data_IF_128889625617
#
_entry.id   IF_128889625617
#
_cell.length_a   1.000
_cell.length_b   1.000
_cell.length_c   1.000
_cell.angle_alpha   90.00
_cell.angle_beta   90.00
_cell.angle_gamma   90.00
#
_symmetry.space_group_name_H-M   'P 1'
#
loop_
_entity.id
_entity.type
_entity.pdbx_description
1 polymer ?
#
# COMPACT_ATOMS: atom_id res chain seq x y z
N UNK A 1 17.56 -11.15 -27.04
CA UNK A 1 18.67 -12.03 -26.42
C UNK A 1 18.04 -11.40 -24.92
N UNK A 2 17.63 -12.10 -23.98
CA UNK A 2 17.51 -11.53 -22.73
C UNK A 2 18.86 -11.58 -21.89
N UNK A 3 19.39 -10.11 -21.28
CA UNK A 3 21.01 -9.81 -20.63
C UNK A 3 20.31 -10.52 -18.78
N UNK A 4 21.40 -11.68 -18.61
CA UNK A 4 21.29 -11.89 -17.14
C UNK A 4 22.26 -11.18 -16.38
N UNK A 5 21.81 -9.98 -15.82
CA UNK A 5 21.71 -9.19 -14.52
C UNK A 5 22.24 -9.64 -12.94
N UNK A 6 23.19 -10.11 -12.67
CA UNK A 6 23.51 -10.38 -11.58
C UNK A 6 23.93 -9.23 -10.95
N UNK A 7 22.96 -9.44 -9.51
CA UNK A 7 22.79 -8.39 -8.53
C UNK A 7 23.92 -8.84 -7.92
N UNK A 8 24.79 -7.60 -6.76
CA UNK A 8 25.00 -7.84 -5.47
C UNK A 8 24.77 -8.73 -4.58
N UNK A 9 25.75 -9.91 -4.28
CA UNK A 9 25.15 -10.75 -3.14
C UNK A 9 24.94 -10.38 -1.54
N UNK A 10 25.76 -9.10 -1.04
CA UNK A 10 25.12 -8.06 -0.07
C UNK A 10 25.04 -6.83 -0.84
N UNK A 11 23.92 -5.98 -0.10
CA UNK A 11 24.13 -4.60 -0.11
C UNK A 11 24.64 -3.89 0.66
N UNK A 12 24.93 -2.46 0.70
CA UNK A 12 25.39 -1.48 1.76
C UNK A 12 24.36 -1.25 3.12
N UNK A 13 23.05 -1.34 2.35
CA UNK A 13 21.84 -1.51 3.39
C UNK A 13 21.01 -1.96 3.26
N UNK A 14 20.07 -2.30 3.47
CA UNK A 14 18.95 -2.90 3.44
C UNK A 14 18.03 -2.37 2.16
N UNK A 15 18.38 -1.37 1.91
CA UNK A 15 17.76 -0.43 1.02
C UNK A 15 18.57 0.84 0.29
N UNK A 16 19.25 0.15 -1.02
CA UNK A 16 20.29 0.85 -1.39
C UNK A 16 19.89 1.47 -3.41
N UNK A 17 19.97 2.64 -3.62
CA UNK A 17 19.59 3.28 -4.62
C UNK A 17 20.93 2.97 -5.62
N UNK A 18 20.82 2.52 -6.91
CA UNK A 18 21.65 1.91 -7.75
C UNK A 18 21.23 2.51 -9.18
N UNK A 19 22.25 2.69 -10.04
CA UNK A 19 21.80 2.89 -11.58
C UNK A 19 22.28 1.88 -12.25
N UNK A 20 21.19 1.27 -13.70
CA UNK A 20 21.51 0.91 -14.71
C UNK A 20 22.01 1.41 -15.55
N UNK A 21 23.33 1.19 -16.11
CA UNK A 21 23.73 1.88 -17.79
C UNK A 21 23.80 0.91 -18.17
N UNK A 22 23.50 1.24 -19.41
CA UNK A 22 22.97 -0.02 -21.13
C UNK A 22 23.81 1.05 -21.80
N UNK A 23 24.79 0.50 -22.21
CA UNK A 23 25.26 1.54 -23.67
C UNK A 23 25.51 0.48 -24.73
N UNK A 24 25.05 1.27 -25.67
CA UNK A 24 25.49 0.09 -27.51
C UNK A 24 26.76 1.38 -27.61
N UNK A 25 27.45 0.02 -28.14
CA UNK A 25 28.98 0.44 -28.82
C UNK A 25 28.67 -0.76 -30.01
N UNK A 26 29.54 -0.37 -31.46
CA UNK A 26 30.42 -0.13 -32.32
C UNK A 26 31.04 -0.20 -32.49
N UNK A 27 32.08 -1.38 -32.56
CA UNK A 27 33.53 -1.23 -33.06
C UNK A 27 34.55 -0.44 -32.03
N UNK A 28 33.54 -0.62 -30.63
CA UNK A 28 34.34 0.00 -29.51
C UNK A 28 33.88 1.59 -29.05
N UNK A 29 33.10 2.20 -30.10
CA UNK A 29 32.59 3.17 -30.42
C UNK A 29 31.19 3.40 -29.59
N UNK A 30 30.79 4.27 -28.67
CA UNK A 30 29.77 4.51 -28.02
C UNK A 30 28.62 4.92 -29.02
N UNK A 31 27.58 4.51 -29.58
CA UNK A 31 26.67 4.51 -29.91
C UNK A 31 24.89 4.90 -29.06
N UNK A 32 25.09 4.32 -28.47
CA UNK A 32 23.73 5.11 -27.39
C UNK A 32 24.51 4.85 -26.03
N UNK A 33 23.91 5.91 -25.01
CA UNK A 33 23.41 5.36 -23.17
C UNK A 33 22.10 5.49 -23.08
N UNK A 34 22.00 4.84 -22.07
CA UNK A 34 20.54 4.99 -21.39
C UNK A 34 20.88 4.24 -19.83
N UNK A 35 20.56 5.25 -19.08
CA UNK A 35 20.56 5.42 -17.71
C UNK A 35 18.85 5.48 -16.94
N UNK A 36 19.69 4.27 -16.16
CA UNK A 36 18.10 3.42 -15.38
C UNK A 36 18.28 4.10 -13.74
N UNK A 37 17.40 4.29 -13.00
CA UNK A 37 17.58 4.31 -11.25
C UNK A 37 16.92 3.52 -10.85
N UNK A 38 17.55 2.51 -10.15
CA UNK A 38 17.12 1.32 -9.84
C UNK A 38 17.13 1.60 -8.15
N UNK A 39 16.04 0.90 -6.90
CA UNK A 39 15.80 0.57 -5.86
C UNK A 39 16.39 -0.98 -5.53
N UNK A 40 17.10 -1.08 -5.09
CA UNK A 40 17.56 -2.41 -4.66
C UNK A 40 17.61 -3.07 -3.03
N UNK A 41 16.72 -3.76 -2.98
CA UNK A 41 16.52 -4.06 -1.68
C UNK A 41 16.84 -5.33 -1.11
N UNK A 42 16.75 -5.85 0.40
CA UNK A 42 17.25 -7.09 0.86
C UNK A 42 16.31 -7.84 1.29
N UNK A 43 15.88 -8.83 1.78
CA UNK A 43 14.32 -9.22 1.78
C UNK A 43 13.84 -9.15 3.04
N UNK A 44 14.83 -8.80 3.52
CA UNK A 44 14.58 -8.32 5.26
C UNK A 44 13.71 -7.04 5.09
N UNK A 45 13.64 -6.09 3.85
CA UNK A 45 13.13 -4.52 3.98
C UNK A 45 11.72 -4.76 3.68
N UNK A 46 11.33 -5.57 2.90
CA UNK A 46 9.68 -5.85 2.43
C UNK A 46 9.05 -6.43 3.54
N UNK A 47 9.50 -6.36 4.83
CA UNK A 47 9.08 -7.02 6.43
C UNK A 47 8.55 -5.47 7.05
N UNK A 48 7.30 -5.21 6.61
CA UNK A 48 6.94 -3.93 7.34
C UNK A 48 6.97 -4.42 8.60
N UNK A 49 7.57 -3.62 9.90
CA UNK A 49 7.40 -3.76 11.21
C UNK A 49 6.08 -2.98 11.77
N UNK A 50 5.19 -4.03 11.63
CA UNK A 50 4.06 -3.36 12.82
C UNK A 50 4.12 -3.60 14.28
N UNK A 51 3.99 -2.66 15.27
CA UNK A 51 3.92 -2.71 16.61
C UNK A 51 3.19 -3.80 17.33
N UNK A 52 3.49 -5.05 17.53
CA UNK A 52 3.16 -5.76 17.92
C UNK A 52 1.89 -5.61 19.04
N UNK A 53 2.47 -4.44 19.44
CA UNK A 53 1.29 -4.04 20.99
C UNK A 53 -0.42 -3.30 20.03
N UNK A 54 0.20 -3.10 19.03
CA UNK A 54 -1.13 -2.48 18.50
C UNK A 54 -2.46 -3.53 18.19
N UNK A 55 -3.61 -3.36 18.38
CA UNK A 55 -4.82 -3.94 17.67
C UNK A 55 -4.97 -3.44 16.81
N UNK A 56 -5.40 -4.49 16.03
CA UNK A 56 -5.76 -4.26 14.30
C UNK A 56 -6.43 -5.06 14.19
N UNK A 57 -8.05 -4.67 14.11
CA UNK A 57 -9.01 -5.26 13.50
C UNK A 57 -9.88 -5.15 12.06
N UNK A 58 -9.67 -6.78 11.77
CA UNK A 58 -9.81 -6.05 10.04
C UNK A 58 -11.42 -7.18 9.66
N UNK A 59 -11.78 -5.91 8.56
CA UNK A 59 -13.38 -6.82 7.97
C UNK A 59 -12.90 -6.73 6.82
N UNK A 60 -12.52 -8.27 6.35
CA UNK A 60 -12.27 -8.38 4.91
C UNK A 60 -13.00 -9.22 4.19
N UNK A 61 -13.36 -8.75 2.72
CA UNK A 61 -14.41 -8.84 1.95
C UNK A 61 -13.57 -9.01 0.76
N UNK A 62 -12.13 -8.72 0.20
CA UNK A 62 -11.44 -9.00 -0.91
C UNK A 62 -10.10 -9.85 -0.81
N UNK A 63 -10.01 -10.82 0.25
CA UNK A 63 -8.78 -11.47 0.56
C UNK A 63 -7.66 -10.24 1.36
N UNK A 64 -7.84 -9.32 1.65
CA UNK A 64 -6.55 -8.72 1.80
C UNK A 64 -6.16 -9.53 3.40
N UNK A 65 -6.36 -10.00 3.70
CA UNK A 65 -6.17 -11.43 5.13
C UNK A 65 -4.47 -11.57 4.53
N UNK A 66 -4.54 -12.31 2.90
CA UNK A 66 -3.53 -13.26 2.39
C UNK A 66 -2.78 -12.16 2.55
N UNK A 67 -2.32 -10.77 2.24
CA UNK A 67 -1.32 -9.61 2.36
C UNK A 67 -0.50 -9.80 4.00
N UNK A 68 -1.45 -9.98 5.02
CA UNK A 68 -1.43 -9.72 6.13
C UNK A 68 -0.64 -10.89 6.49
N UNK A 69 -1.13 -12.10 6.33
CA UNK A 69 -0.74 -13.29 6.62
C UNK A 69 1.17 -13.52 5.84
N UNK A 70 1.10 -12.93 4.89
CA UNK A 70 2.45 -12.61 4.14
C UNK A 70 3.69 -11.78 4.74
N UNK A 71 2.95 -10.87 5.22
CA UNK A 71 3.84 -9.33 6.12
C UNK A 71 3.52 -10.13 7.70
N UNK A 72 3.28 -11.17 8.20
CA UNK A 72 3.19 -11.46 9.48
C UNK A 72 2.50 -10.47 10.40
N UNK A 73 1.56 -9.82 9.78
CA UNK A 73 0.68 -8.58 10.27
C UNK A 73 -0.45 -9.51 11.31
N UNK A 74 -0.08 -9.31 12.66
CA UNK A 74 -1.05 -10.01 13.67
C UNK A 74 -2.53 -8.77 13.50
N UNK A 75 -3.88 -9.52 12.96
CA UNK A 75 -4.96 -8.88 13.07
C UNK A 75 -5.99 -9.62 14.08
N UNK A 76 -7.45 -8.94 14.13
CA UNK A 76 -8.39 -9.63 14.90
C UNK A 76 -9.41 -10.09 13.42
N UNK A 77 -9.75 -11.13 13.10
CA UNK A 77 -10.64 -10.77 12.11
C UNK A 77 -12.07 -10.57 12.54
N UNK A 78 -13.04 -10.09 11.87
CA UNK A 78 -14.81 -9.79 12.03
C UNK A 78 -15.31 -10.15 10.65
N UNK A 79 -16.30 -10.30 11.02
CA UNK A 79 -17.51 -11.08 9.65
C UNK A 79 -18.33 -9.97 9.57
N UNK A 80 -18.52 -8.99 10.22
CA UNK A 80 -19.62 -7.91 10.15
C UNK A 80 -18.76 -6.33 10.92
N UNK A 81 -19.81 -5.24 10.54
CA UNK A 81 -19.41 -3.89 11.16
C UNK A 81 -20.17 -3.84 12.63
N UNK A 82 -21.19 -4.95 13.04
CA UNK A 82 -21.61 -4.77 14.06
C UNK A 82 -20.80 -5.52 14.91
N UNK A 83 -19.79 -5.83 14.92
CA UNK A 83 -18.98 -6.63 15.93
C UNK A 83 -18.31 -5.65 16.30
N UNK A 84 -17.90 -4.35 15.31
CA UNK A 84 -17.63 -3.07 16.06
C UNK A 84 -17.98 -2.62 17.71
N UNK A 85 -19.14 -2.79 17.46
CA UNK A 85 -19.99 -2.18 19.00
C UNK A 85 -19.60 -3.32 19.75
N UNK A 86 -19.24 -4.19 19.44
CA UNK A 86 -18.71 -5.32 21.10
C UNK A 86 -17.56 -4.01 21.41
N UNK A 87 -17.69 -4.04 23.15
CA UNK A 87 -17.05 -3.33 23.96
C UNK A 87 -15.68 -4.16 24.80
N UNK A 88 -15.81 -5.90 23.88
CA UNK A 88 -14.10 -6.22 23.96
C UNK A 88 -13.18 -6.00 23.06
N UNK A 89 -13.59 -5.41 21.79
CA UNK A 89 -13.23 -5.33 20.69
C UNK A 89 -12.52 -3.84 20.71
N UNK A 90 -11.11 -3.68 21.59
CA UNK A 90 -10.54 -2.56 21.52
C UNK A 90 -9.40 -2.43 20.30
N UNK A 91 -9.71 -1.73 19.28
CA UNK A 91 -8.65 -1.66 18.32
C UNK A 91 -8.56 -0.21 18.00
N UNK A 92 -6.71 -0.54 17.96
CA UNK A 92 -6.04 0.94 17.52
C UNK A 92 -6.37 1.17 16.65
N UNK A 93 -6.64 0.35 15.35
CA UNK A 93 -6.86 0.45 14.24
C UNK A 93 -7.64 -0.49 13.59
N UNK A 94 -8.64 -0.25 12.50
CA UNK A 94 -9.66 -0.91 12.04
C UNK A 94 -9.58 -0.79 10.82
N UNK A 95 -9.57 -1.82 10.15
CA UNK A 95 -9.42 -1.84 8.97
C UNK A 95 -9.99 -2.45 7.95
N UNK A 96 -11.11 -1.68 7.16
CA UNK A 96 -12.27 -2.19 6.29
C UNK A 96 -11.70 -2.75 4.82
N UNK A 97 -11.40 -3.50 4.36
CA UNK A 97 -11.30 -4.14 3.01
C UNK A 97 -12.06 -4.57 2.23
N UNK A 98 -12.84 -4.14 0.63
CA UNK A 98 -13.34 -4.54 -0.50
C UNK A 98 -14.69 -4.18 0.24
N UNK A 99 -15.00 -3.63 1.42
CA UNK A 99 -16.52 -2.96 1.44
C UNK A 99 -17.31 -2.20 -0.35
N UNK A 100 -18.20 -2.67 -0.67
CA UNK A 100 -18.75 -2.26 -2.00
C UNK A 100 -19.80 -1.54 -1.78
N UNK A 101 -20.89 -2.05 -0.76
CA UNK A 101 -22.00 -0.86 0.26
C UNK A 101 -22.39 -1.26 1.58
N UNK A 102 -22.69 -0.51 2.29
CA UNK A 102 -23.12 -0.56 3.37
C UNK A 102 -24.34 0.21 3.61
N UNK A 103 -25.59 -0.54 4.79
CA UNK A 103 -26.30 0.06 5.23
C UNK A 103 -26.45 1.57 5.84
N UNK A 104 -27.54 1.81 6.08
CA UNK A 104 -27.57 2.93 6.45
C UNK A 104 -27.35 2.84 8.06
N UNK A 105 -27.19 1.47 8.99
CA UNK A 105 -26.92 1.20 10.39
C UNK A 105 -25.67 1.40 10.06
N UNK A 106 -25.19 0.68 9.38
CA UNK A 106 -23.58 0.51 9.16
C UNK A 106 -22.58 1.68 9.42
N UNK A 107 -23.41 2.93 7.52
CA UNK A 107 -22.18 4.23 8.05
C UNK A 107 -22.36 4.36 9.40
N UNK A 108 -24.22 5.27 9.95
CA UNK A 108 -23.89 5.18 11.27
C UNK A 108 -22.95 4.78 12.61
N UNK A 109 -22.58 3.28 12.57
CA UNK A 109 -21.68 2.27 12.82
C UNK A 109 -19.98 3.01 13.17
N UNK A 110 -20.22 2.83 11.75
CA UNK A 110 -18.88 3.53 11.11
C UNK A 110 -18.49 5.02 12.00
N UNK A 111 -19.26 5.76 11.62
CA UNK A 111 -19.54 7.07 11.94
C UNK A 111 -19.25 7.32 13.31
N UNK A 112 -19.86 6.81 14.25
CA UNK A 112 -20.16 7.01 16.00
C UNK A 112 -18.55 6.27 16.39
N UNK A 113 -17.95 5.37 15.55
CA UNK A 113 -16.66 4.31 15.89
C UNK A 113 -15.37 5.97 15.62
N UNK A 114 -15.45 6.13 14.55
CA UNK A 114 -14.53 7.34 14.19
C UNK A 114 -15.05 8.47 15.24
N UNK A 115 -15.92 9.07 15.62
CA UNK A 115 -16.27 10.21 16.47
C UNK A 115 -15.75 9.93 18.14
N UNK A 116 -15.49 8.81 18.64
CA UNK A 116 -15.12 8.60 19.02
C UNK A 116 -13.55 8.21 19.46
N UNK A 117 -12.71 8.76 18.43
CA UNK A 117 -11.70 8.53 18.04
C UNK A 117 -10.67 7.32 17.21
N UNK A 118 -11.97 6.50 17.18
CA UNK A 118 -11.58 5.18 16.60
C UNK A 118 -10.51 5.82 15.27
N UNK A 119 -9.88 4.75 14.89
CA UNK A 119 -9.24 5.16 13.72
C UNK A 119 -9.33 4.03 12.27
N UNK A 120 -9.49 4.40 11.31
CA UNK A 120 -10.08 4.34 10.05
C UNK A 120 -9.23 3.87 8.86
N UNK A 121 -9.09 2.65 8.25
CA UNK A 121 -8.39 2.73 6.97
C UNK A 121 -9.52 1.68 6.30
N UNK A 122 -9.22 2.43 5.11
CA UNK A 122 -10.13 1.45 4.08
C UNK A 122 -9.30 1.10 2.91
N UNK A 123 -9.55 0.23 2.55
CA UNK A 123 -8.83 -0.80 1.17
C UNK A 123 -9.75 -0.97 0.29
N UNK A 124 -9.54 -0.77 -0.93
CA UNK A 124 -10.42 -1.46 -2.04
C UNK A 124 -11.92 -1.06 -1.76
N UNK A 125 -12.06 0.11 -1.31
CA UNK A 125 -13.93 -0.08 -0.56
C UNK A 125 -14.05 1.21 -1.11
N UNK A 126 -13.80 2.24 -2.29
CA UNK A 126 -14.32 3.41 -2.79
C UNK A 126 -15.81 3.77 -2.87
N UNK A 127 -16.81 3.04 -3.10
CA UNK A 127 -18.05 3.35 -3.19
C UNK A 127 -18.95 3.09 -1.79
N UNK A 128 -17.93 2.91 -0.88
CA UNK A 128 -18.51 2.42 0.58
C UNK A 128 -18.15 3.82 1.10
N UNK A 129 -16.73 4.18 1.11
CA UNK A 129 -16.13 5.30 2.06
C UNK A 129 -17.00 6.40 1.30
N UNK A 130 -17.15 6.53 -0.10
CA UNK A 130 -18.65 7.75 -0.52
C UNK A 130 -19.36 8.33 0.01
N UNK A 131 -20.30 6.86 0.23
CA UNK A 131 -21.48 6.46 0.70
C UNK A 131 -21.53 7.18 2.24
N UNK A 132 -19.94 6.92 3.07
CA UNK A 132 -20.26 6.86 4.66
C UNK A 132 -20.21 8.17 4.79
N UNK A 133 -19.03 8.99 3.34
CA UNK A 133 -18.52 10.30 3.62
C UNK A 133 -18.80 10.88 2.47
N UNK A 134 -19.91 11.51 1.98
CA UNK A 134 -20.20 12.33 0.97
C UNK A 134 -19.83 13.36 1.06
N UNK A 135 -19.50 13.83 2.21
CA UNK A 135 -19.07 15.87 2.51
C UNK A 135 -17.76 15.66 2.05
N UNK A 136 -16.53 14.95 2.11
CA UNK A 136 -15.61 14.55 2.16
C UNK A 136 -15.11 14.02 0.65
N UNK A 137 -16.22 13.33 -0.01
CA UNK A 137 -15.75 12.56 -1.49
C UNK A 137 -16.47 12.87 -2.65
N UNK A 138 -15.81 14.05 -2.86
CA UNK A 138 -17.06 14.61 -4.38
C UNK A 138 -16.98 13.60 -5.41
N UNK A 139 -15.77 12.92 -5.92
CA UNK A 139 -15.46 12.52 -6.76
C UNK A 139 -13.89 11.61 -7.22
N UNK A 140 -13.87 10.63 -7.97
CA UNK A 140 -12.74 10.09 -8.00
C UNK A 140 -12.13 10.03 -9.50
N UNK A 141 -10.42 10.24 -9.54
CA UNK A 141 -10.21 10.07 -10.37
C UNK A 141 -9.50 8.84 -11.17
N UNK A 142 -10.19 8.59 -11.90
CA UNK A 142 -9.23 7.56 -12.25
C UNK A 142 -8.48 7.17 -13.40
N UNK A 143 -7.56 7.09 -12.79
CA UNK A 143 -5.90 7.05 -13.39
C UNK A 143 -6.16 6.41 -15.09
N UNK A 144 -5.72 6.99 -16.17
CA UNK A 144 -5.15 6.54 -16.75
C UNK A 144 -4.45 5.87 -17.47
N UNK A 145 -3.50 4.95 -17.57
CA UNK A 145 -2.92 3.54 -18.12
C UNK A 145 -1.63 4.87 -17.49
N UNK A 146 -0.48 4.64 -15.68
CA UNK A 146 0.33 5.26 -15.79
C UNK A 146 1.10 4.24 -14.45
N UNK A 147 2.38 3.89 -15.13
CA UNK A 147 2.91 2.80 -14.52
C UNK A 147 3.68 3.81 -12.96
N UNK A 148 3.97 4.86 -13.24
CA UNK A 148 4.42 6.30 -12.14
C UNK A 148 3.70 6.56 -11.32
N UNK A 149 3.61 6.62 -10.11
CA UNK A 149 2.79 7.37 -8.99
C UNK A 149 3.57 8.14 -8.92
N UNK A 150 3.02 9.71 -8.51
CA UNK A 150 3.82 10.67 -8.09
C UNK A 150 3.27 11.32 -6.25
N UNK A 151 4.05 11.31 -5.66
CA UNK A 151 3.87 11.68 -4.21
C UNK A 151 3.49 12.95 -4.49
N UNK A 152 2.57 13.71 -4.39
CA UNK A 152 2.23 15.06 -4.39
C UNK A 152 2.28 15.75 -3.06
N UNK A 153 2.63 14.94 -2.22
CA UNK A 153 2.66 15.37 -0.29
C UNK A 153 3.60 14.64 0.28
N UNK A 154 4.84 14.88 -0.29
CA UNK A 154 5.85 13.57 0.03
C UNK A 154 6.02 14.19 1.92
N UNK A 155 6.09 15.30 2.41
CA UNK A 155 6.04 15.83 3.67
C UNK A 155 4.98 15.13 4.94
N UNK A 156 3.68 14.27 3.84
CA UNK A 156 2.88 13.90 5.09
C UNK A 156 3.72 12.45 5.64
N UNK A 157 3.40 12.41 7.12
CA UNK A 157 3.94 11.22 7.84
C UNK A 157 3.60 10.06 7.40
N UNK A 158 2.89 10.09 6.77
CA UNK A 158 2.25 8.31 5.91
C UNK A 158 3.40 7.74 4.94
N UNK A 159 4.06 8.86 4.62
CA UNK A 159 4.67 8.41 3.45
C UNK A 159 6.67 8.85 3.91
N UNK A 160 6.60 8.93 5.70
CA UNK A 160 7.87 8.49 5.95
C UNK A 160 8.59 7.42 5.62
N UNK A 161 9.94 7.45 5.14
CA UNK A 161 11.02 6.22 4.64
C UNK A 161 10.21 5.62 3.32
N UNK A 162 8.82 6.05 2.83
CA UNK A 162 8.91 5.89 1.07
C UNK A 162 9.48 6.59 0.19
N UNK A 163 10.41 5.93 -0.72
CA UNK A 163 11.35 6.44 -1.51
C UNK A 163 9.62 6.46 -3.03
N UNK A 164 10.14 7.38 -3.88
CA UNK A 164 9.16 7.54 -4.80
C UNK A 164 9.53 6.54 -6.08
N UNK A 165 11.11 5.57 -5.88
CA UNK A 165 11.02 4.95 -6.66
C UNK A 165 10.30 3.17 -6.01
N UNK A 166 10.18 3.38 -5.05
CA UNK A 166 9.11 2.48 -4.39
C UNK A 166 8.35 1.96 -5.12
N UNK A 167 7.23 3.29 -5.27
CA UNK A 167 6.06 3.27 -6.29
C UNK A 167 5.93 3.14 -7.77
N UNK A 168 6.88 3.30 -7.87
CA UNK A 168 7.72 2.91 -9.69
C UNK A 168 6.62 1.82 -9.62
N UNK A 169 5.95 1.34 -11.11
CA UNK A 169 5.42 0.06 -11.20
C UNK A 169 4.73 -0.24 -9.99
N UNK A 170 3.72 0.34 -9.34
CA UNK A 170 3.18 -0.07 -8.28
C UNK A 170 1.50 -0.78 -8.73
N UNK A 171 1.38 -0.21 -10.44
CA UNK A 171 0.35 -1.10 -11.23
C UNK A 171 1.26 -2.13 -12.14
N UNK A 172 0.39 -3.52 -11.33
CA UNK A 172 0.72 -4.24 -11.81
C UNK A 172 0.22 -4.60 -13.26
N UNK A 173 0.63 -3.72 -14.68
CA UNK A 173 -0.05 -4.10 -16.23
C UNK A 173 0.91 -5.35 -16.56
N UNK A 174 -0.03 -6.06 -16.74
CA UNK A 174 1.04 -7.07 -17.53
C UNK A 174 0.83 -7.02 -19.24
N UNK A 175 1.77 -5.88 -19.25
CA UNK A 175 2.04 -5.70 -20.81
C UNK A 175 2.05 -7.34 -21.34
#
# INVERSE_FOLDING_TARGET
>A
AEPDIQLPANLPADKTKAKLVLKLTENGLPISANEYELLLTNKEWNIGQVDSNKKIVLLDKDNTKTVFDFLNINYQPISSIKELLNSKLKADLFIISGLTACTDEEKELIRAYQSKGGKLLFLNSKEAVKAIYPEYITGWIIPTEGDIVIMERNDAPVFNDIDVLELRYFNNNKR
#
